data_IF_864881286779
#
_entry.id   IF_864881286779
#
_cell.length_a   1.000
_cell.length_b   1.000
_cell.length_c   1.000
_cell.angle_alpha   90.00
_cell.angle_beta   90.00
_cell.angle_gamma   90.00
#
_symmetry.space_group_name_H-M   'P 1'
#
loop_
_entity.id
_entity.type
_entity.pdbx_description
1 polymer ?
#
# COMPACT_ATOMS: atom_id res chain seq x y z
N UNK A 1 -19.47 -11.27 -45.96
CA UNK A 1 -19.32 -11.23 -44.61
C UNK A 1 -18.12 -11.71 -44.33
N UNK A 2 -16.83 -10.17 -44.28
CA UNK A 2 -15.18 -10.68 -43.64
C UNK A 2 -15.59 -10.26 -42.32
N UNK A 3 -14.96 -11.09 -41.44
CA UNK A 3 -14.73 -11.10 -40.20
C UNK A 3 -13.30 -10.89 -39.70
N UNK A 4 -12.45 -9.80 -39.86
CA UNK A 4 -11.30 -9.73 -39.55
C UNK A 4 -11.09 -9.58 -38.43
N UNK A 5 -10.81 -10.64 -37.80
CA UNK A 5 -10.34 -10.23 -36.00
C UNK A 5 -8.68 -10.00 -35.33
N UNK A 6 -8.80 -8.56 -35.21
CA UNK A 6 -7.95 -7.85 -34.53
C UNK A 6 -7.39 -8.47 -32.95
N UNK A 7 -6.07 -9.44 -33.30
CA UNK A 7 -5.08 -9.77 -32.29
C UNK A 7 -4.94 -8.60 -32.23
N UNK A 8 -4.97 -7.36 -30.97
CA UNK A 8 -4.31 -6.42 -30.47
C UNK A 8 -2.79 -6.80 -29.79
N UNK A 9 -1.50 -7.54 -30.38
CA UNK A 9 -0.34 -7.65 -29.52
C UNK A 9 -0.31 -6.41 -28.87
N UNK A 10 -0.23 -6.86 -27.14
CA UNK A 10 0.16 -5.56 -26.51
C UNK A 10 1.50 -5.47 -26.06
N UNK A 11 2.56 -4.41 -26.69
CA UNK A 11 3.20 -3.99 -26.24
C UNK A 11 3.76 -3.64 -24.89
N UNK A 12 4.19 -4.57 -24.41
CA UNK A 12 4.86 -4.25 -23.10
C UNK A 12 5.95 -3.41 -23.39
N UNK A 13 5.15 -2.16 -23.45
CA UNK A 13 6.78 -0.83 -22.77
C UNK A 13 7.17 -1.12 -21.47
N UNK A 14 8.54 -1.61 -21.06
CA UNK A 14 9.12 -1.50 -20.14
C UNK A 14 9.01 -0.49 -19.29
N UNK A 15 8.51 0.53 -18.11
CA UNK A 15 8.53 1.71 -17.66
C UNK A 15 10.15 1.80 -17.06
N UNK A 16 10.76 2.40 -17.60
CA UNK A 16 12.05 2.93 -16.88
C UNK A 16 12.17 2.87 -15.26
N UNK A 17 11.00 2.89 -15.13
CA UNK A 17 11.22 4.08 -13.33
C UNK A 17 10.95 2.51 -11.95
N UNK A 18 11.80 1.91 -12.53
CA UNK A 18 11.54 0.89 -11.35
C UNK A 18 12.93 -0.35 -11.51
N UNK A 19 14.27 -0.15 -11.18
CA UNK A 19 15.14 -1.05 -10.89
C UNK A 19 14.63 -1.75 -9.92
N UNK A 20 14.56 -3.18 -9.50
CA UNK A 20 14.52 -4.20 -8.70
C UNK A 20 16.13 -3.70 -7.47
N UNK A 21 15.96 -3.32 -6.56
CA UNK A 21 17.10 -3.20 -5.70
C UNK A 21 17.53 -1.56 -5.42
N UNK A 22 16.68 -0.73 -5.69
CA UNK A 22 16.77 0.75 -5.12
C UNK A 22 16.38 0.68 -3.59
N UNK A 23 16.47 2.01 -2.83
CA UNK A 23 15.63 1.79 -1.61
C UNK A 23 14.21 1.96 -1.75
N UNK A 24 13.76 1.50 -0.68
CA UNK A 24 11.83 1.82 -0.91
C UNK A 24 11.67 2.33 -0.45
N UNK A 25 11.20 3.67 -1.15
CA UNK A 25 10.79 5.28 -1.06
C UNK A 25 9.91 5.84 -1.65
N UNK A 26 8.83 5.50 -0.61
CA UNK A 26 7.17 6.30 -1.07
C UNK A 26 6.91 7.56 -0.49
N UNK A 27 7.57 8.47 -1.67
CA UNK A 27 7.43 9.97 -1.68
C UNK A 27 6.15 10.59 -1.23
N UNK A 28 5.89 11.14 -0.39
CA UNK A 28 4.22 11.93 -0.82
C UNK A 28 4.56 13.48 -1.25
N UNK A 29 5.67 13.61 -1.41
CA UNK A 29 5.63 14.94 -2.60
C UNK A 29 5.98 14.40 -4.16
N UNK A 30 6.04 13.37 -4.79
CA UNK A 30 6.32 13.06 -5.77
C UNK A 30 4.50 12.98 -6.36
N UNK A 31 4.15 13.96 -6.84
CA UNK A 31 2.76 14.28 -7.45
C UNK A 31 2.39 12.88 -8.15
N UNK A 32 3.04 12.72 -9.57
CA UNK A 32 2.57 11.31 -10.41
C UNK A 32 2.93 10.25 -9.42
N UNK A 33 3.88 10.06 -8.20
CA UNK A 33 3.36 8.86 -7.71
C UNK A 33 2.18 8.65 -6.70
N UNK A 34 1.99 10.01 -6.28
CA UNK A 34 0.50 10.23 -5.57
C UNK A 34 -0.76 10.07 -6.29
N UNK A 35 -0.81 10.55 -7.60
CA UNK A 35 -2.06 9.90 -8.05
C UNK A 35 -1.72 9.29 -8.74
N UNK A 36 -0.74 8.02 -9.36
CA UNK A 36 -0.69 6.61 -9.78
C UNK A 36 -1.27 5.49 -8.36
N UNK A 37 -0.81 6.35 -6.97
CA UNK A 37 -1.33 5.62 -5.76
C UNK A 37 -2.25 5.72 -5.36
N UNK A 38 -3.12 6.70 -5.46
CA UNK A 38 -4.77 7.37 -5.37
C UNK A 38 -5.04 6.54 -6.08
N UNK A 39 -5.15 5.91 -7.50
CA UNK A 39 -5.83 5.11 -8.54
C UNK A 39 -5.86 3.87 -7.67
N UNK A 40 -4.84 3.51 -7.58
CA UNK A 40 -4.44 1.80 -6.88
C UNK A 40 -5.00 1.45 -5.44
N UNK A 41 -5.08 2.64 -4.77
CA UNK A 41 -5.51 2.19 -3.18
C UNK A 41 -7.29 2.45 -3.61
N UNK A 42 -7.96 2.88 -4.56
CA UNK A 42 -9.35 3.07 -4.69
C UNK A 42 -9.55 1.68 -5.23
N UNK A 43 -8.52 1.09 -6.02
CA UNK A 43 -9.16 -0.08 -6.50
C UNK A 43 -8.59 -1.32 -6.04
N UNK A 44 -7.52 -1.20 -4.98
CA UNK A 44 -7.62 -2.32 -4.31
C UNK A 44 -7.27 -2.18 -2.51
N UNK A 45 -7.42 -1.37 -2.06
CA UNK A 45 -7.17 -1.09 -0.57
C UNK A 45 -8.47 -0.39 -0.15
N UNK A 46 -9.08 0.61 -0.32
CA UNK A 46 -10.41 1.09 -0.14
C UNK A 46 -11.74 0.42 0.08
N UNK A 47 -11.88 -0.92 -0.12
CA UNK A 47 -12.70 -2.30 -0.11
C UNK A 47 -12.54 -2.19 1.65
N UNK A 48 -11.64 -2.21 2.36
CA UNK A 48 -11.54 -2.92 3.32
C UNK A 48 -11.14 -1.20 4.37
N UNK A 49 -10.12 -0.71 4.22
CA UNK A 49 -9.76 0.57 4.70
C UNK A 49 -10.18 1.47 4.78
N UNK A 50 -11.04 1.28 3.26
CA UNK A 50 -12.01 2.93 3.41
C UNK A 50 -11.84 3.97 2.21
N UNK A 51 -12.48 4.52 1.58
CA UNK A 51 -12.32 5.54 0.60
C UNK A 51 -11.59 6.78 1.15
N UNK A 52 -11.80 7.00 2.01
CA UNK A 52 -11.12 8.29 2.95
C UNK A 52 -9.81 7.57 4.13
N UNK A 53 -9.40 6.69 4.04
CA UNK A 53 -8.45 6.22 4.86
C UNK A 53 -8.69 5.69 6.22
N UNK A 54 -10.49 5.68 6.43
CA UNK A 54 -11.11 5.65 7.69
C UNK A 54 -11.04 4.43 8.37
N UNK A 55 -10.41 3.51 7.72
CA UNK A 55 -10.93 1.73 8.23
C UNK A 55 -12.14 1.69 8.14
N UNK A 56 -11.92 0.54 8.90
CA UNK A 56 -13.31 -0.25 9.81
C UNK A 56 -13.90 -0.18 10.71
N UNK A 57 -14.68 0.25 11.05
CA UNK A 57 -15.52 0.31 12.48
C UNK A 57 -14.63 -0.22 13.61
N UNK A 58 -14.42 0.07 14.81
CA UNK A 58 -13.95 -0.82 16.11
C UNK A 58 -12.79 -1.67 15.49
N UNK A 59 -11.93 -0.84 14.62
CA UNK A 59 -10.39 -1.72 14.10
C UNK A 59 -9.30 -2.45 15.52
N UNK A 60 -9.75 -1.37 16.84
CA UNK A 60 -9.01 -2.20 17.78
C UNK A 60 -9.52 -3.51 18.57
N UNK A 61 -10.89 -3.84 18.05
CA UNK A 61 -11.52 -5.15 18.68
C UNK A 61 -11.68 -6.26 17.85
N UNK A 62 -10.74 -7.26 18.18
CA UNK A 62 -11.29 -8.45 17.52
C UNK A 62 -12.73 -8.87 17.48
N UNK A 63 -12.53 -9.50 15.84
CA UNK A 63 -13.87 -10.24 15.46
C UNK A 63 -13.78 -11.61 16.39
N UNK A 64 -14.99 -12.20 16.09
CA UNK A 64 -15.42 -13.59 16.60
C UNK A 64 -14.59 -14.80 15.86
N UNK A 65 -13.82 -14.46 14.99
CA UNK A 65 -13.03 -15.60 13.92
C UNK A 65 -11.40 -15.04 14.55
N UNK A 66 -11.37 -14.19 15.40
CA UNK A 66 -9.61 -13.76 16.18
C UNK A 66 -9.04 -12.44 15.43
N UNK A 67 -9.35 -12.39 14.21
CA UNK A 67 -9.00 -11.53 13.23
C UNK A 67 -9.63 -9.78 13.46
N UNK A 68 -8.67 -8.76 12.71
CA UNK A 68 -8.75 -7.33 13.32
C UNK A 68 -9.30 -6.65 12.03
N UNK A 69 -10.49 -5.76 12.37
CA UNK A 69 -10.47 -5.00 11.14
C UNK A 69 -9.45 -3.97 10.86
N UNK A 70 -9.79 -4.13 9.41
CA UNK A 70 -8.76 -2.76 8.68
C UNK A 70 -8.85 -1.35 9.25
N UNK A 71 -7.29 -1.51 9.66
CA UNK A 71 -7.24 -0.43 10.43
C UNK A 71 -7.05 1.18 9.86
N UNK A 72 -7.66 2.13 9.93
CA UNK A 72 -7.16 3.64 9.38
C UNK A 72 -5.71 3.74 8.92
N UNK A 73 -5.34 4.20 7.81
CA UNK A 73 -4.23 4.26 6.93
C UNK A 73 -4.18 5.97 7.06
N UNK A 74 -4.97 6.93 7.71
CA UNK A 74 -5.31 8.28 8.20
C UNK A 74 -4.14 8.42 9.60
N UNK A 75 -4.24 9.72 10.23
CA UNK A 75 -3.69 10.00 11.14
C UNK A 75 -4.19 9.37 13.30
N UNK A 76 -5.57 8.72 12.51
CA UNK A 76 -5.95 7.93 13.98
C UNK A 76 -5.72 6.15 13.84
N UNK A 77 -4.61 5.90 12.77
CA UNK A 77 -4.42 4.44 12.49
C UNK A 77 -3.04 4.36 13.20
N UNK A 78 -2.52 3.27 13.06
CA UNK A 78 -0.98 3.06 13.27
C UNK A 78 0.13 2.97 12.17
N UNK A 79 -0.39 2.98 10.83
CA UNK A 79 0.56 2.89 10.03
C UNK A 79 1.66 3.55 9.92
N UNK A 80 2.02 4.60 10.37
CA UNK A 80 2.86 5.30 10.12
C UNK A 80 3.99 5.12 11.52
N UNK A 81 3.99 4.39 12.24
CA UNK A 81 4.63 3.66 12.64
C UNK A 81 5.85 2.86 12.51
N UNK A 82 5.44 2.67 11.40
CA UNK A 82 6.13 1.60 10.27
C UNK A 82 6.83 1.64 9.41
N UNK A 83 8.05 1.51 9.02
CA UNK A 83 9.00 1.92 8.14
C UNK A 83 8.48 1.84 6.50
N UNK A 84 8.61 2.24 5.58
CA UNK A 84 8.21 2.22 4.32
C UNK A 84 8.85 0.27 3.52
N UNK A 85 10.22 0.26 4.65
CA UNK A 85 10.30 -1.42 3.85
C UNK A 85 9.83 -2.18 4.27
N UNK A 86 8.92 -2.14 5.83
CA UNK A 86 8.19 -3.14 6.44
C UNK A 86 6.57 -3.02 5.59
N UNK A 87 6.09 -1.63 5.42
CA UNK A 87 4.74 -1.29 4.83
C UNK A 87 4.90 -2.18 3.34
N UNK A 88 5.91 -1.99 2.49
CA UNK A 88 5.92 -2.35 1.24
C UNK A 88 6.04 -3.91 1.85
N UNK A 89 6.36 -4.98 2.27
CA UNK A 89 6.81 -5.90 2.72
C UNK A 89 4.97 -6.57 2.91
N UNK A 90 4.69 -6.22 3.93
CA UNK A 90 3.14 -6.38 4.28
C UNK A 90 2.41 -6.08 2.62
N UNK A 91 2.19 -4.50 2.15
CA UNK A 91 1.16 -5.06 1.04
C UNK A 91 1.82 -6.07 0.19
N UNK A 92 3.34 -6.69 -0.07
CA UNK A 92 3.77 -7.41 -1.32
C UNK A 92 3.10 -8.88 -0.80
N UNK A 93 3.02 -9.18 0.30
CA UNK A 93 3.16 -10.72 1.02
C UNK A 93 2.36 -10.76 1.80
N UNK A 94 1.38 -9.77 1.75
CA UNK A 94 0.30 -10.23 2.88
C UNK A 94 0.39 -9.39 4.07
N UNK A 95 -0.66 -9.57 5.03
CA UNK A 95 0.09 -8.89 6.33
C UNK A 95 -0.38 -10.48 7.16
N UNK A 96 -0.08 -11.23 6.75
CA UNK A 96 -0.12 -12.60 7.28
C UNK A 96 1.50 -12.97 7.65
N UNK A 97 2.13 -12.45 6.60
CA UNK A 97 3.64 -12.67 6.49
C UNK A 97 3.92 -11.62 7.27
N UNK A 98 3.80 -10.62 7.70
CA UNK A 98 4.18 -9.88 8.92
C UNK A 98 3.82 -10.06 10.23
N UNK A 99 3.02 -10.99 10.54
CA UNK A 99 2.18 -10.94 11.61
C UNK A 99 3.03 -11.68 12.68
N UNK A 100 3.40 -11.37 13.74
CA UNK A 100 3.55 -11.91 15.02
C UNK A 100 3.47 -13.28 15.40
N UNK A 101 3.49 -14.22 16.05
CA UNK A 101 3.30 -15.52 16.99
C UNK A 101 1.70 -15.26 17.51
N UNK A 102 0.74 -15.91 17.10
CA UNK A 102 -0.84 -15.63 17.63
C UNK A 102 -1.70 -14.36 16.88
N UNK A 103 -0.84 -13.76 16.00
CA UNK A 103 -1.78 -12.46 15.63
C UNK A 103 -2.56 -13.30 13.66
N UNK A 104 -3.38 -12.82 13.45
CA UNK A 104 -3.75 -13.63 12.24
C UNK A 104 -4.75 -12.24 11.64
N UNK A 105 -3.93 -11.93 10.61
CA UNK A 105 -4.50 -11.18 9.69
C UNK A 105 -5.13 -11.94 8.21
N UNK A 106 -5.96 -11.15 7.88
CA UNK A 106 -6.98 -10.84 6.77
C UNK A 106 -6.36 -10.09 5.44
N UNK A 107 -5.34 -9.53 5.71
CA UNK A 107 -5.03 -8.62 4.81
C UNK A 107 -4.35 -9.14 3.51
N UNK A 108 -4.66 -9.33 2.27
CA UNK A 108 -4.38 -10.23 0.96
C UNK A 108 -2.71 -9.88 0.97
N UNK A 109 -2.20 -11.10 0.49
CA UNK A 109 -0.88 -10.24 -0.54
C UNK A 109 -1.30 -9.83 -1.91
N UNK A 110 -0.49 -9.35 -2.15
CA UNK A 110 -0.30 -7.82 -3.97
C UNK A 110 0.72 -8.35 -4.43
N UNK A 111 1.55 -9.06 -4.22
CA UNK A 111 2.90 -8.94 -4.92
C UNK A 111 2.55 -9.54 -6.50
N UNK A 112 1.64 -10.79 -6.97
CA UNK A 112 1.34 -11.28 -7.95
C UNK A 112 0.36 -10.04 -8.69
N UNK A 113 0.05 -8.69 -7.97
CA UNK A 113 -0.98 -8.13 -8.95
C UNK A 113 -0.92 -6.75 -8.95
N UNK A 114 0.32 -6.46 -7.97
CA UNK A 114 0.61 -4.87 -7.93
C UNK A 114 2.09 -5.10 -8.41
N UNK A 115 2.72 -4.14 -8.96
CA UNK A 115 3.88 -4.24 -9.60
C UNK A 115 4.55 -3.58 -8.24
N UNK A 116 6.03 -3.66 -7.88
CA UNK A 116 6.70 -2.81 -6.80
C UNK A 116 6.58 -0.75 -7.29
N UNK A 117 6.54 -0.39 -8.05
CA UNK A 117 6.11 1.06 -8.26
C UNK A 117 4.68 1.39 -7.93
N UNK A 118 3.28 0.14 -8.02
CA UNK A 118 2.10 0.68 -7.36
C UNK A 118 1.85 0.14 -5.91
N UNK A 119 2.47 -0.50 -5.55
CA UNK A 119 2.64 -0.68 -4.19
C UNK A 119 3.12 0.41 -3.50
N UNK A 120 4.75 0.77 -3.53
CA UNK A 120 5.61 2.38 -3.22
C UNK A 120 4.21 3.81 -3.70
N UNK A 121 3.80 3.77 -4.77
CA UNK A 121 2.54 4.63 -5.34
C UNK A 121 1.33 4.67 -4.01
N UNK A 122 0.38 3.66 -3.65
CA UNK A 122 -0.48 3.51 -2.72
C UNK A 122 0.24 4.21 -1.66
N UNK A 123 1.81 3.36 -0.82
CA UNK A 123 2.15 3.74 0.35
C UNK A 123 2.21 5.52 0.34
N UNK A 124 2.55 6.15 -1.35
CA UNK A 124 2.88 7.28 -1.05
C UNK A 124 1.79 8.20 -0.76
N UNK A 125 0.79 7.85 -1.86
CA UNK A 125 -0.62 7.98 -1.43
C UNK A 125 -1.18 8.53 -0.19
N UNK A 126 -1.10 7.09 0.47
CA UNK A 126 -0.81 6.82 2.18
C UNK A 126 -0.83 8.36 2.82
N UNK A 127 1.01 8.17 2.87
CA UNK A 127 1.17 8.94 3.40
C UNK A 127 1.39 10.33 2.95
N UNK A 128 0.75 11.02 1.89
CA UNK A 128 0.62 12.22 1.07
C UNK A 128 -0.95 12.88 2.11
N UNK A 129 -1.60 11.76 2.73
CA UNK A 129 -2.32 12.10 3.57
C UNK A 129 -2.46 12.79 5.12
N UNK A 130 -1.23 12.09 5.61
CA UNK A 130 -0.68 12.53 6.88
C UNK A 130 -0.92 13.98 7.35
N UNK A 131 -0.85 14.63 8.42
CA UNK A 131 -0.26 15.72 8.79
C UNK A 131 1.11 16.07 8.88
N UNK A 132 1.89 17.39 8.57
CA UNK A 132 3.01 17.14 8.59
C UNK A 132 3.63 16.47 9.52
N UNK A 133 3.41 17.02 10.68
CA UNK A 133 4.17 16.36 11.82
C UNK A 133 4.35 14.95 11.80
N UNK A 134 2.94 14.14 11.20
CA UNK A 134 3.39 12.72 11.22
C UNK A 134 4.48 12.32 9.85
N UNK A 135 4.44 13.31 9.02
CA UNK A 135 5.15 12.34 7.99
C UNK A 135 6.75 12.94 8.55
N UNK A 136 6.94 13.89 8.90
CA UNK A 136 8.02 14.20 9.29
C UNK A 136 8.94 13.33 10.27
N UNK A 137 7.87 12.77 11.34
CA UNK A 137 8.03 11.80 12.12
C UNK A 137 8.54 10.41 11.42
N UNK A 138 7.76 10.09 10.54
CA UNK A 138 8.13 8.95 10.02
C UNK A 138 8.94 8.78 8.57
N UNK A 139 9.55 9.92 8.25
CA UNK A 139 11.15 10.14 7.92
C UNK A 139 11.92 9.97 8.89
N UNK A 140 11.93 10.20 9.94
CA UNK A 140 13.00 9.83 11.40
C UNK A 140 12.88 8.05 11.57
N UNK A 141 11.45 7.71 11.40
CA UNK A 141 11.61 6.22 11.41
C UNK A 141 12.21 5.57 10.12
N UNK A 142 12.21 6.01 9.04
CA UNK A 142 13.01 5.28 7.68
C UNK A 142 14.16 5.81 7.72
N UNK A 143 15.03 6.66 8.40
CA UNK A 143 16.03 6.61 8.57
C UNK A 143 16.35 6.13 9.23
N UNK A 144 15.73 5.46 10.82
CA UNK A 144 16.23 4.61 11.14
C UNK A 144 16.15 3.44 11.30
N UNK A 145 15.81 2.91 10.42
CA UNK A 145 15.38 1.60 9.58
C UNK A 145 16.48 0.84 8.44
N UNK A 146 17.24 1.98 7.99
CA UNK A 146 18.28 1.62 7.30
C UNK A 146 19.77 1.06 7.81
#
# INVERSE_FOLDING_TARGET
MIVAAFVGARLFLADPAGAPGGPLYADPQDRELVRLGRSVYAQYCADCHGANLEGEANWRARRPDGTLPAPPHDETGHTWHHPDALLFQIVEQGGQAAAGDGFKSRMPAFGDSLTDREILASLAYIKSRWPAAIRDRHAEINAQSQ
#
